data_IF_091896070081
#
_entry.id   IF_091896070081
#
_cell.length_a   1.000
_cell.length_b   1.000
_cell.length_c   1.000
_cell.angle_alpha   90.00
_cell.angle_beta   90.00
_cell.angle_gamma   90.00
#
_symmetry.space_group_name_H-M   'P 1'
#
loop_
_entity.id
_entity.type
_entity.pdbx_description
1 polymer ?
#
# COMPACT_ATOMS: atom_id res chain seq x y z
N UNK A 1 -9.79 -27.76 -13.81
CA UNK A 1 -9.71 -26.96 -12.57
C UNK A 1 -9.65 -25.26 -12.80
N UNK A 2 -11.31 -24.71 -12.22
CA UNK A 2 -10.84 -23.12 -12.52
C UNK A 2 -9.86 -22.64 -11.42
N UNK A 3 -8.97 -22.20 -12.25
CA UNK A 3 -7.65 -21.33 -11.62
C UNK A 3 -8.33 -20.29 -10.92
N UNK A 4 -8.42 -20.61 -9.45
CA UNK A 4 -9.30 -19.14 -9.16
C UNK A 4 -8.12 -18.03 -8.96
N UNK A 5 -7.91 -16.89 -9.62
CA UNK A 5 -7.26 -15.88 -10.04
C UNK A 5 -7.68 -15.18 -8.06
N UNK A 6 -6.54 -15.40 -7.52
CA UNK A 6 -6.39 -14.34 -6.79
C UNK A 6 -6.33 -12.63 -6.25
N UNK A 7 -7.01 -12.00 -5.98
CA UNK A 7 -6.65 -10.35 -6.14
C UNK A 7 -5.93 -10.03 -5.03
N UNK A 8 -4.41 -9.26 -5.25
CA UNK A 8 -3.90 -8.03 -4.59
C UNK A 8 -3.80 -6.85 -4.77
N UNK A 9 -4.36 -6.07 -4.02
CA UNK A 9 -4.16 -4.72 -4.59
C UNK A 9 -3.03 -3.93 -3.24
N UNK A 10 -1.95 -3.23 -4.07
CA UNK A 10 -1.05 -3.09 -3.47
C UNK A 10 -1.00 -1.16 -3.33
N UNK A 11 -0.54 -0.60 -2.29
CA UNK A 11 -1.17 1.08 -2.28
C UNK A 11 0.34 1.47 -2.21
N UNK A 12 0.37 2.33 -3.31
CA UNK A 12 1.47 3.20 -3.01
C UNK A 12 1.27 4.29 -2.47
N UNK A 13 2.54 5.34 -2.19
CA UNK A 13 2.13 7.24 -2.08
C UNK A 13 1.13 7.83 -3.36
N UNK A 14 2.43 7.35 -4.38
CA UNK A 14 2.11 8.25 -5.54
C UNK A 14 2.94 7.64 -6.32
N UNK A 15 2.21 6.99 -8.20
CA UNK A 15 2.89 6.28 -9.50
C UNK A 15 3.78 7.65 -9.85
N UNK A 16 4.80 7.48 -9.13
CA UNK A 16 6.27 8.67 -9.83
C UNK A 16 7.44 7.59 -9.11
N UNK A 17 8.81 8.06 -9.38
CA UNK A 17 10.05 7.49 -9.36
C UNK A 17 10.24 7.41 -7.51
N UNK A 18 10.46 6.25 -6.95
CA UNK A 18 10.74 6.20 -5.60
C UNK A 18 11.06 4.77 -5.19
N UNK A 19 12.15 4.44 -4.38
CA UNK A 19 12.32 3.22 -4.30
C UNK A 19 11.63 2.05 -3.50
N UNK A 20 10.26 2.29 -2.83
CA UNK A 20 9.26 1.52 -2.68
C UNK A 20 8.16 1.33 -3.81
N UNK A 21 7.71 2.28 -4.44
CA UNK A 21 6.99 2.65 -5.88
C UNK A 21 7.60 1.46 -6.70
N UNK A 22 9.37 1.68 -6.97
CA UNK A 22 9.72 0.39 -7.18
C UNK A 22 9.81 -1.01 -7.30
N UNK A 23 9.82 -1.02 -5.99
CA UNK A 23 9.62 -2.43 -5.08
C UNK A 23 8.16 -2.81 -5.33
N UNK A 24 7.26 -2.38 -5.60
CA UNK A 24 6.10 -2.28 -5.55
C UNK A 24 5.51 -3.06 -6.77
N UNK A 25 6.22 -2.28 -7.81
CA UNK A 25 5.82 -2.98 -9.53
C UNK A 25 6.40 -3.87 -9.43
N UNK A 26 7.82 -3.80 -9.06
CA UNK A 26 8.39 -5.16 -9.26
C UNK A 26 8.03 -6.60 -8.73
N UNK A 27 6.98 -6.34 -8.08
CA UNK A 27 6.07 -7.49 -7.05
C UNK A 27 5.09 -7.58 -7.50
N UNK A 28 4.60 -6.83 -8.31
CA UNK A 28 3.24 -6.74 -8.89
C UNK A 28 3.39 -7.81 -10.76
N UNK A 29 4.70 -7.24 -11.13
CA UNK A 29 5.49 -8.48 -12.06
C UNK A 29 6.06 -9.26 -12.07
N UNK A 30 5.99 -9.96 -11.10
CA UNK A 30 6.62 -11.24 -10.68
C UNK A 30 6.02 -12.17 -10.75
N UNK A 31 4.86 -11.86 -11.36
CA UNK A 31 3.98 -13.18 -12.56
C UNK A 31 4.26 -14.92 -11.58
N UNK A 32 3.95 -14.76 -10.13
CA UNK A 32 3.19 -15.55 -9.84
C UNK A 32 1.74 -16.56 -10.25
N UNK A 33 1.60 -17.15 -11.35
CA UNK A 33 0.61 -17.49 -12.39
C UNK A 33 -0.40 -17.11 -12.06
N UNK A 34 -1.17 -17.35 -10.40
CA UNK A 34 -2.41 -16.91 -9.83
C UNK A 34 -2.76 -15.75 -9.19
N UNK A 35 -1.80 -14.99 -9.12
CA UNK A 35 -2.09 -13.51 -8.73
C UNK A 35 -2.55 -12.49 -8.89
N UNK A 36 -3.55 -11.53 -9.84
CA UNK A 36 -3.75 -10.68 -10.23
C UNK A 36 -2.92 -9.38 -9.22
N UNK A 37 -2.39 -8.41 -9.56
CA UNK A 37 -2.16 -7.34 -8.79
C UNK A 37 -2.89 -5.86 -9.23
N UNK A 38 -3.40 -5.51 -8.28
CA UNK A 38 -4.18 -3.78 -8.55
C UNK A 38 -3.20 -3.03 -7.77
N UNK A 39 -3.08 -1.96 -8.75
CA UNK A 39 -2.07 -0.90 -8.47
C UNK A 39 -2.72 0.37 -7.83
N UNK A 40 -3.07 0.95 -6.55
CA UNK A 40 -3.50 1.95 -6.52
C UNK A 40 -2.52 3.30 -5.58
N UNK A 41 -2.44 4.79 -6.00
CA UNK A 41 -2.07 5.73 -5.77
C UNK A 41 -3.02 6.20 -4.74
N UNK A 42 -2.29 6.70 -3.97
CA UNK A 42 -3.33 7.83 -2.58
C UNK A 42 -3.19 9.07 -3.25
N UNK A 43 -1.86 9.92 -3.52
CA UNK A 43 -1.57 11.01 -4.31
C UNK A 43 -1.26 11.00 -5.50
N UNK A 44 -1.79 11.83 -6.21
CA UNK A 44 -1.40 11.92 -8.07
C UNK A 44 -0.18 12.25 -7.86
N UNK A 45 0.37 11.26 -8.66
CA UNK A 45 2.19 11.58 -9.13
C UNK A 45 2.09 12.43 -10.01
N UNK A 46 2.98 13.31 -10.46
CA UNK A 46 2.94 14.73 -11.14
C UNK A 46 4.30 14.66 -11.76
N UNK A 47 5.29 13.79 -11.39
CA UNK A 47 6.47 14.41 -11.91
C UNK A 47 6.65 13.34 -13.49
N UNK A 48 7.82 13.93 -14.19
CA UNK A 48 7.65 13.23 -15.93
C UNK A 48 7.87 11.89 -15.57
N UNK A 49 8.33 11.38 -14.75
CA UNK A 49 8.65 9.88 -14.11
C UNK A 49 7.31 9.22 -13.97
N UNK A 50 5.73 9.58 -13.82
CA UNK A 50 4.99 9.01 -13.55
C UNK A 50 4.44 8.38 -14.95
N UNK A 51 4.60 9.11 -15.81
CA UNK A 51 3.97 8.65 -17.20
C UNK A 51 5.30 7.69 -17.43
N UNK A 52 5.86 7.56 -17.27
CA UNK A 52 6.73 6.18 -17.21
C UNK A 52 6.45 4.89 -16.31
N UNK A 53 6.28 5.37 -15.63
CA UNK A 53 5.95 4.28 -14.23
C UNK A 53 4.17 3.60 -14.58
N UNK A 54 3.33 4.97 -15.39
CA UNK A 54 2.20 4.01 -15.92
C UNK A 54 2.20 3.26 -16.94
N UNK A 55 3.22 3.97 -18.02
CA UNK A 55 3.44 2.97 -18.97
C UNK A 55 4.16 1.37 -19.04
N UNK A 56 4.83 1.39 -18.21
CA UNK A 56 5.09 0.04 -17.36
C UNK A 56 4.43 -0.87 -16.68
N UNK A 57 3.18 -0.41 -16.42
CA UNK A 57 2.24 -1.02 -15.59
C UNK A 57 1.65 -1.80 -16.69
N UNK A 58 1.45 -0.39 -17.52
CA UNK A 58 0.56 -0.95 -18.85
C UNK A 58 1.07 -2.32 -19.81
N UNK A 59 2.63 -2.06 -19.55
CA UNK A 59 3.24 -3.01 -20.63
C UNK A 59 3.03 -4.19 -19.72
N UNK A 60 3.28 -4.25 -18.79
CA UNK A 60 3.53 -5.65 -17.59
C UNK A 60 1.89 -6.10 -17.15
N UNK A 61 0.58 -5.19 -18.34
CA UNK A 61 -0.54 -5.97 -17.83
C UNK A 61 -1.43 -6.10 -16.09
N UNK A 62 -0.91 -5.05 -15.80
CA UNK A 62 -0.73 -4.36 -14.35
C UNK A 62 -2.22 -3.63 -14.31
N UNK A 63 -3.70 -3.76 -13.53
CA UNK A 63 -3.87 -2.64 -13.76
C UNK A 63 -3.90 -1.68 -12.28
N UNK A 64 -4.19 -0.44 -12.73
CA UNK A 64 -3.65 0.82 -11.76
C UNK A 64 -4.99 1.53 -11.48
N UNK A 65 -4.89 2.42 -10.69
CA UNK A 65 -6.13 3.46 -10.44
C UNK A 65 -5.40 4.53 -10.13
N UNK A 66 -5.05 5.70 -10.71
CA UNK A 66 -4.70 7.15 -9.94
C UNK A 66 -5.58 7.49 -9.28
N UNK A 67 -5.30 8.69 -8.10
CA UNK A 67 -5.88 9.56 -7.55
C UNK A 67 -6.18 10.82 -8.70
N UNK A 68 -7.42 11.57 -7.76
CA UNK A 68 -7.86 12.66 -8.43
C UNK A 68 -7.20 13.97 -7.87
N UNK A 69 -6.56 13.65 -6.25
CA UNK A 69 -5.98 14.50 -5.57
C UNK A 69 -4.35 14.63 -5.69
N UNK A 70 -3.64 15.75 -6.26
CA UNK A 70 -2.75 16.18 -5.69
C UNK A 70 -2.51 16.65 -4.48
N UNK A 71 -3.17 17.02 -3.45
CA UNK A 71 -2.63 17.37 -2.16
C UNK A 71 -2.74 16.19 -1.50
N UNK A 72 -1.72 15.91 -0.65
CA UNK A 72 -1.42 14.57 0.68
C UNK A 72 -2.94 14.46 1.36
N UNK A 73 -3.30 15.62 1.75
CA UNK A 73 -4.33 15.50 3.37
C UNK A 73 -5.85 15.05 2.13
N UNK A 74 -6.20 15.48 1.04
CA UNK A 74 -7.56 15.38 0.41
C UNK A 74 -6.99 14.32 0.01
N UNK A 75 -5.85 13.40 -0.59
CA UNK A 75 -5.57 11.93 -0.75
C UNK A 75 -5.90 11.09 0.10
N UNK A 76 -5.63 11.27 1.01
CA UNK A 76 -6.07 10.43 2.36
C UNK A 76 -7.27 10.82 3.12
N UNK A 77 -8.02 11.56 3.03
CA UNK A 77 -8.80 11.76 3.70
C UNK A 77 -10.56 10.93 3.03
N UNK A 78 -9.39 11.31 1.23
CA UNK A 78 -10.71 10.59 0.43
C UNK A 78 -10.67 8.97 0.43
N UNK A 79 -9.83 8.37 0.43
CA UNK A 79 -8.66 7.02 0.07
C UNK A 79 -9.82 6.42 0.53
N UNK A 80 -10.78 6.13 1.53
CA UNK A 80 -11.44 4.91 2.00
C UNK A 80 -12.59 4.78 0.77
N UNK A 81 -13.33 6.01 0.53
CA UNK A 81 -14.23 5.85 -0.97
C UNK A 81 -13.78 4.88 -2.08
N UNK A 82 -12.28 5.33 -2.18
CA UNK A 82 -11.66 4.76 -3.57
C UNK A 82 -11.32 3.21 -3.30
N UNK A 83 -10.50 3.15 -2.41
CA UNK A 83 -10.43 1.59 -2.00
C UNK A 83 -11.67 0.29 -1.45
N UNK A 84 -12.69 1.39 -0.89
CA UNK A 84 -13.90 0.44 -0.70
C UNK A 84 -14.44 0.23 -2.22
N UNK A 85 -14.73 1.09 -3.15
CA UNK A 85 -15.05 0.79 -4.30
C UNK A 85 -14.06 0.34 -5.06
N UNK A 86 -12.67 -0.03 -5.12
CA UNK A 86 -12.05 -1.13 -5.67
C UNK A 86 -12.09 -2.27 -4.76
N UNK A 87 -12.04 -2.79 -3.40
CA UNK A 87 -12.45 -4.09 -2.68
C UNK A 87 -13.80 -4.38 -3.47
N UNK A 88 -14.98 -3.94 -3.20
CA UNK A 88 -15.74 -4.61 -4.06
C UNK A 88 -16.02 -4.58 -5.40
N UNK A 89 -14.87 -4.15 -6.14
CA UNK A 89 -14.90 -4.30 -7.58
C UNK A 89 -14.35 -5.43 -7.50
N UNK A 90 -13.17 -5.50 -6.97
CA UNK A 90 -12.01 -6.79 -7.42
C UNK A 90 -11.77 -8.25 -5.71
N UNK A 91 -12.81 -7.94 -5.48
CA UNK A 91 -12.59 -8.47 -3.66
C UNK A 91 -11.28 -9.11 -3.76
N UNK A 92 -10.46 -8.35 -2.97
CA UNK A 92 -9.16 -8.97 -2.83
C UNK A 92 -8.82 -9.90 -1.34
N UNK A 93 -7.62 -10.94 -1.64
CA UNK A 93 -7.32 -11.69 -0.46
C UNK A 93 -6.62 -10.82 0.38
N UNK A 94 -6.08 -9.79 0.14
CA UNK A 94 -4.74 -9.01 1.00
C UNK A 94 -4.86 -7.78 0.17
N UNK A 95 -4.19 -7.21 1.03
CA UNK A 95 -4.57 -5.71 1.08
C UNK A 95 -2.24 -5.12 1.33
N UNK A 96 -1.30 -4.46 0.69
CA UNK A 96 0.23 -4.26 0.76
C UNK A 96 0.03 -3.16 0.50
N UNK A 97 0.06 -2.57 1.64
CA UNK A 97 1.04 -1.08 1.82
C UNK A 97 2.51 -0.81 1.51
N UNK A 98 2.70 0.34 1.16
CA UNK A 98 4.41 0.78 1.09
C UNK A 98 4.30 2.03 1.38
N UNK A 99 5.15 2.03 2.35
CA UNK A 99 5.67 3.65 3.25
C UNK A 99 4.16 4.24 4.11
N UNK A 100 4.23 5.37 4.84
CA UNK A 100 3.71 5.83 5.87
C UNK A 100 2.38 6.28 5.22
N UNK A 101 2.55 6.94 4.26
CA UNK A 101 0.84 7.06 3.70
C UNK A 101 0.24 6.21 3.65
N UNK A 102 0.28 5.63 2.69
CA UNK A 102 -0.43 4.16 2.21
C UNK A 102 -0.81 3.53 3.45
N UNK A 103 0.62 3.37 4.63
CA UNK A 103 0.12 2.78 5.80
C UNK A 103 -1.41 3.96 6.78
N UNK A 104 -1.23 4.87 6.70
CA UNK A 104 -2.15 5.82 7.35
C UNK A 104 -3.36 5.61 6.53
N UNK A 105 -3.34 6.05 5.61
CA UNK A 105 -4.58 5.65 4.52
C UNK A 105 -5.55 4.21 4.69
N UNK A 106 -4.99 3.00 4.60
CA UNK A 106 -5.27 1.94 4.81
C UNK A 106 -6.14 1.91 6.22
N UNK A 107 -5.13 2.01 7.38
CA UNK A 107 -5.45 2.52 9.02
C UNK A 107 -6.95 3.24 8.45
N UNK A 108 -7.26 4.38 8.13
CA UNK A 108 -8.23 5.35 8.23
C UNK A 108 -9.17 4.70 7.72
N UNK A 109 -8.97 3.64 6.41
CA UNK A 109 -10.02 3.02 5.67
C UNK A 109 -10.47 1.93 7.00
N UNK A 110 -9.54 1.62 7.38
CA UNK A 110 -10.25 0.15 8.39
C UNK A 110 -11.05 0.55 9.78
N UNK A 111 -10.70 1.92 9.93
CA UNK A 111 -11.70 2.98 10.96
C UNK A 111 -12.95 3.11 10.50
N UNK A 112 -13.10 3.39 9.37
CA UNK A 112 -14.55 3.44 8.21
C UNK A 112 -15.61 2.93 8.12
N UNK A 113 -14.23 1.49 7.38
CA UNK A 113 -15.06 0.54 6.73
C UNK A 113 -14.89 -1.06 7.63
N UNK A 114 -14.99 -1.19 9.03
CA UNK A 114 -14.36 -2.55 9.33
C UNK A 114 -14.96 -3.55 8.80
N UNK A 115 -16.20 -3.81 8.70
CA UNK A 115 -16.80 -4.91 8.07
C UNK A 115 -16.38 -5.47 6.96
N UNK A 116 -16.00 -4.26 5.87
CA UNK A 116 -15.38 -4.41 5.05
C UNK A 116 -13.99 -5.00 4.88
N UNK A 117 -13.07 -4.42 5.73
CA UNK A 117 -11.91 -4.59 5.56
C UNK A 117 -11.13 -6.15 6.84
N UNK A 118 -12.32 -7.01 7.22
CA UNK A 118 -12.01 -7.79 8.79
C UNK A 118 -11.83 -8.85 7.88
N UNK A 119 -11.88 -9.73 6.57
CA UNK A 119 -11.51 -10.71 5.97
C UNK A 119 -10.34 -10.41 4.86
N UNK A 120 -9.90 -9.31 4.81
CA UNK A 120 -8.97 -8.87 4.31
C UNK A 120 -7.42 -8.95 4.72
N UNK A 121 -6.45 -9.61 4.53
CA UNK A 121 -5.30 -9.99 4.88
C UNK A 121 -4.24 -8.25 4.53
N UNK A 122 -3.69 -8.23 5.87
CA UNK A 122 -3.26 -6.94 5.89
C UNK A 122 -1.53 -7.48 5.30
N UNK A 123 -0.98 -6.79 4.56
CA UNK A 123 0.34 -6.91 4.44
C UNK A 123 1.37 -5.53 4.40
N UNK A 124 2.51 -5.25 4.91
CA UNK A 124 3.25 -4.01 4.75
C UNK A 124 4.74 -4.11 4.28
N UNK A 125 5.42 -3.50 3.82
CA UNK A 125 6.79 -3.49 3.92
C UNK A 125 7.28 -2.01 4.43
N UNK A 126 8.32 -2.67 5.21
CA UNK A 126 8.85 -1.47 5.77
C UNK A 126 10.64 -1.06 4.61
N UNK A 127 10.27 0.21 3.96
CA UNK A 127 11.25 0.88 3.43
C UNK A 127 12.70 1.53 3.87
N UNK A 128 12.18 2.02 5.30
CA UNK A 128 12.97 3.05 5.59
C UNK A 128 12.99 2.99 7.41
N UNK A 129 14.71 3.20 7.67
CA UNK A 129 14.78 3.05 9.22
C UNK A 129 14.14 4.16 10.46
N UNK A 130 13.82 4.97 9.40
CA UNK A 130 13.12 6.54 10.38
C UNK A 130 11.48 5.95 9.76
N UNK A 131 10.60 5.95 10.56
CA UNK A 131 9.24 6.09 9.95
C UNK A 131 8.79 7.16 10.92
N UNK A 132 7.83 8.05 11.00
CA UNK A 132 6.61 8.71 11.24
C UNK A 132 7.40 10.16 11.43
N UNK A 133 8.46 10.91 10.78
CA UNK A 133 9.10 11.85 10.96
C UNK A 133 8.59 12.99 11.57
N UNK A 134 7.23 12.89 10.52
CA UNK A 134 6.11 14.85 10.51
C UNK A 134 5.56 14.57 11.51
N UNK A 135 4.69 13.00 11.99
CA UNK A 135 3.24 12.41 12.68
C UNK A 135 3.13 11.33 13.45
N UNK A 136 4.79 11.77 14.46
CA UNK A 136 5.11 10.63 15.76
C UNK A 136 3.66 10.63 16.37
N UNK A 137 2.76 11.20 16.85
CA UNK A 137 1.87 10.91 17.44
C UNK A 137 0.64 9.80 16.43
N UNK A 138 0.57 10.02 15.77
CA UNK A 138 -0.15 9.28 14.85
C UNK A 138 0.03 7.93 13.95
N UNK A 139 1.57 8.24 13.87
CA UNK A 139 2.35 6.77 13.72
C UNK A 139 2.08 5.67 14.26
N UNK A 140 2.35 6.24 16.21
CA UNK A 140 2.49 5.38 17.07
C UNK A 140 0.91 4.44 16.89
N UNK A 141 0.11 5.15 16.53
CA UNK A 141 -1.53 4.47 16.67
C UNK A 141 -1.14 3.53 15.43
N UNK A 142 -0.76 4.00 14.14
CA UNK A 142 -0.75 2.83 12.90
C UNK A 142 0.12 1.94 12.91
N UNK A 143 1.30 2.36 13.81
CA UNK A 143 1.76 0.81 13.97
C UNK A 143 2.20 -0.10 14.93
N UNK A 144 0.98 0.14 16.02
CA UNK A 144 -0.31 -0.64 16.79
C UNK A 144 -0.77 -1.18 16.15
N UNK A 145 -1.31 -0.52 15.49
CA UNK A 145 -2.61 -1.30 13.94
C UNK A 145 -1.76 -2.14 13.40
N UNK A 146 -1.02 -1.72 12.80
CA UNK A 146 -0.08 -2.78 12.03
C UNK A 146 0.85 -3.99 12.72
N UNK A 147 1.23 -3.88 13.91
CA UNK A 147 1.48 -5.18 14.40
C UNK A 147 0.48 -5.89 15.46
N UNK A 148 -0.68 -5.78 15.79
CA UNK A 148 -1.87 -6.39 16.02
C UNK A 148 -2.08 -7.01 14.73
N UNK A 149 -1.86 -7.08 13.84
CA UNK A 149 -2.03 -7.39 12.05
C UNK A 149 -0.89 -8.35 11.91
N UNK A 150 0.23 -8.46 12.58
CA UNK A 150 0.93 -9.29 12.24
C UNK A 150 1.96 -8.40 10.61
N UNK A 151 1.68 -7.57 10.42
CA UNK A 151 1.51 -6.84 9.15
C UNK A 151 2.64 -6.85 8.37
N UNK A 152 3.94 -6.46 9.10
CA UNK A 152 5.31 -6.12 8.79
C UNK A 152 6.24 -6.71 8.23
N UNK A 153 6.46 -6.65 7.28
CA UNK A 153 7.78 -7.56 6.40
C UNK A 153 8.97 -6.46 6.31
N UNK A 154 10.29 -6.67 6.70
CA UNK A 154 10.93 -5.39 6.49
C UNK A 154 12.22 -6.14 5.35
N UNK A 155 12.74 -4.89 4.45
CA UNK A 155 13.73 -5.67 3.32
C UNK A 155 15.12 -5.19 3.82
N UNK A 156 15.31 -5.34 5.32
CA UNK A 156 16.67 -5.45 5.75
C UNK A 156 16.71 -5.54 7.30
N UNK A 157 17.79 -6.57 8.12
CA UNK A 157 18.07 -6.76 9.07
C UNK A 157 18.25 -5.30 9.76
N UNK A 158 19.25 -4.45 9.41
CA UNK A 158 19.17 -2.95 10.03
C UNK A 158 17.65 -2.58 10.09
N UNK A 159 16.74 -2.76 9.34
CA UNK A 159 15.33 -1.86 9.41
C UNK A 159 14.75 -2.22 10.51
N UNK A 160 14.99 -4.35 10.43
CA UNK A 160 14.30 -4.57 11.68
C UNK A 160 14.89 -4.61 12.61
N UNK A 161 15.54 -4.41 13.14
CA UNK A 161 16.63 -4.05 14.58
C UNK A 161 16.19 -2.48 14.91
N UNK A 162 15.88 -1.24 14.11
CA UNK A 162 15.88 0.06 14.23
C UNK A 162 14.22 -0.21 14.89
N UNK A 163 13.41 -0.66 14.00
CA UNK A 163 12.37 -0.60 14.07
C UNK A 163 11.51 -1.52 15.56
N UNK A 164 12.63 -2.53 16.13
CA UNK A 164 12.37 -3.41 17.29
C UNK A 164 12.10 -2.17 18.24
N UNK A 165 13.75 -1.59 18.05
CA UNK A 165 13.92 -0.36 19.29
C UNK A 165 12.96 1.13 19.14
N UNK A 166 12.33 0.82 18.51
CA UNK A 166 11.46 2.08 18.05
C UNK A 166 10.12 2.06 18.34
N UNK A 167 9.72 1.23 17.97
CA UNK A 167 8.28 0.74 18.69
C UNK A 167 7.97 -0.31 19.59
N UNK A 168 9.15 -1.34 19.44
CA UNK A 168 9.00 -2.34 20.50
C UNK A 168 8.48 -3.61 19.82
N UNK A 169 8.64 -4.67 20.18
CA UNK A 169 7.40 -6.27 19.43
C UNK A 169 7.18 -7.00 21.28
#
# INVERSE_FOLDING_TARGET
>A
RKSHNMNVVQIVSHFDLGGAERIAINIAKSKESDINYHMIEVVRGSSNFSRDYMKELETAGIKYYRSPFTNSKMGIVFFPIRLIALIKKVCPIAIHTHTEIPDLSLYWTCLLAPRIMQDIKIVRTLHNTVLWNKWKSIGRVVEKFMQKHKANISTSNMITCTYQKEFGF
#
